data_IF_297295098691
#
_entry.id   IF_297295098691
#
_cell.length_a   1.000
_cell.length_b   1.000
_cell.length_c   1.000
_cell.angle_alpha   90.00
_cell.angle_beta   90.00
_cell.angle_gamma   90.00
#
_symmetry.space_group_name_H-M   'P 1'
#
loop_
_entity.id
_entity.type
_entity.pdbx_description
1 polymer ?
#
# COMPACT_ATOMS: atom_id res chain seq x y z
N UNK A 1 -1.65 13.20 -6.47
CA UNK A 1 -0.89 14.03 -7.63
C UNK A 1 -0.08 13.88 -8.05
N UNK A 2 1.35 14.01 -7.49
CA UNK A 2 2.89 13.69 -7.79
C UNK A 2 3.26 12.06 -8.01
N UNK A 3 2.68 11.35 -6.88
CA UNK A 3 2.73 10.06 -6.90
C UNK A 3 2.09 9.49 -7.86
N UNK A 4 0.57 9.86 -8.34
CA UNK A 4 -0.03 9.26 -9.77
C UNK A 4 0.27 9.26 -11.07
N UNK A 5 1.22 10.77 -10.82
CA UNK A 5 1.98 11.21 -12.31
C UNK A 5 3.42 10.22 -12.55
N UNK A 6 3.92 9.90 -11.40
CA UNK A 6 4.94 9.34 -11.84
C UNK A 6 5.03 7.94 -11.64
N UNK A 7 3.80 7.21 -11.18
CA UNK A 7 3.43 5.86 -11.54
C UNK A 7 2.84 5.54 -13.05
N UNK A 8 1.72 7.25 -13.87
CA UNK A 8 1.71 7.25 -14.93
C UNK A 8 2.74 6.94 -15.82
N UNK A 9 4.30 7.87 -15.49
CA UNK A 9 5.09 7.69 -15.90
C UNK A 9 5.94 6.45 -16.15
N UNK A 10 6.21 6.07 -15.08
CA UNK A 10 6.60 4.43 -15.19
C UNK A 10 6.01 3.40 -15.89
N UNK A 11 4.96 3.73 -15.64
CA UNK A 11 3.99 2.35 -16.93
C UNK A 11 4.07 2.70 -18.34
N UNK A 12 4.26 4.05 -18.68
CA UNK A 12 4.34 4.38 -19.66
C UNK A 12 5.81 4.06 -19.81
N UNK A 13 6.98 4.44 -19.47
CA UNK A 13 8.19 3.75 -19.82
C UNK A 13 7.80 2.43 -20.35
N UNK A 14 7.27 1.66 -18.86
CA UNK A 14 7.27 0.16 -19.29
C UNK A 14 6.89 -0.54 -20.56
N UNK A 15 5.33 0.41 -21.35
CA UNK A 15 4.99 0.08 -22.30
C UNK A 15 5.76 0.59 -23.58
N UNK A 16 6.77 1.52 -23.16
CA UNK A 16 7.85 1.50 -24.42
C UNK A 16 8.89 0.72 -24.60
N UNK A 17 9.14 0.33 -23.39
CA UNK A 17 9.91 -1.06 -23.12
C UNK A 17 9.76 -2.24 -23.44
N UNK A 18 8.14 -2.63 -23.56
CA UNK A 18 7.88 -4.22 -23.31
C UNK A 18 6.45 -4.05 -24.77
N UNK A 19 6.28 -4.75 -25.46
CA UNK A 19 4.76 -4.67 -26.28
C UNK A 19 4.05 -5.07 -25.63
N UNK A 20 2.87 -4.65 -25.43
CA UNK A 20 1.96 -4.95 -24.87
C UNK A 20 1.23 -5.94 -25.64
N UNK A 21 1.03 -6.19 -26.84
CA UNK A 21 0.99 -8.13 -27.71
C UNK A 21 1.47 -9.03 -26.64
N UNK A 22 2.30 -9.14 -25.89
CA UNK A 22 2.86 -9.93 -25.16
C UNK A 22 1.94 -10.24 -23.87
N UNK A 23 1.31 -9.47 -23.16
CA UNK A 23 -0.45 -9.25 -21.72
C UNK A 23 -0.97 -9.41 -22.63
N UNK A 24 -1.88 -10.75 -22.64
CA UNK A 24 -3.02 -11.17 -23.45
C UNK A 24 -4.61 -10.97 -21.96
N UNK A 25 -3.47 -10.25 -20.89
CA UNK A 25 -4.77 -10.29 -19.65
C UNK A 25 -5.15 -8.71 -20.14
N UNK A 26 -4.85 -7.99 -20.54
CA UNK A 26 -5.11 -6.51 -21.61
C UNK A 26 -6.42 -6.83 -21.73
N UNK A 27 -6.55 -6.94 -22.81
CA UNK A 27 -7.70 -7.59 -23.84
C UNK A 27 -8.34 -8.34 -22.86
N UNK A 28 -8.34 -9.47 -22.42
CA UNK A 28 -9.38 -10.25 -21.27
C UNK A 28 -10.06 -9.43 -20.20
N UNK A 29 -9.37 -7.97 -19.48
CA UNK A 29 -10.07 -7.16 -18.95
C UNK A 29 -10.73 -6.23 -19.54
N UNK A 30 -10.59 -5.65 -20.51
CA UNK A 30 -11.53 -5.49 -21.74
C UNK A 30 -12.46 -6.04 -21.47
N UNK A 31 -12.77 -7.14 -22.31
CA UNK A 31 -14.14 -8.51 -22.11
C UNK A 31 -14.35 -8.37 -21.06
N UNK A 32 -13.71 -8.59 -20.09
CA UNK A 32 -14.51 -8.70 -18.41
C UNK A 32 -15.18 -7.29 -18.68
N UNK A 33 -14.44 -5.85 -18.58
CA UNK A 33 -15.26 -4.74 -18.37
C UNK A 33 -16.60 -4.83 -19.17
N UNK A 34 -16.54 -5.33 -20.75
CA UNK A 34 -17.54 -5.24 -21.10
C UNK A 34 -19.07 -6.34 -21.38
N UNK A 35 -18.41 -7.43 -20.62
CA UNK A 35 -19.65 -7.97 -20.09
C UNK A 35 -20.22 -7.68 -18.76
N UNK A 36 -19.35 -7.23 -17.66
CA UNK A 36 -19.88 -6.57 -16.45
C UNK A 36 -20.67 -5.46 -16.86
N UNK A 37 -20.53 -4.79 -17.43
CA UNK A 37 -21.30 -3.97 -18.50
C UNK A 37 -22.98 -4.33 -19.52
N UNK A 38 -22.49 -5.77 -19.81
CA UNK A 38 -24.09 -6.53 -19.95
C UNK A 38 -24.70 -7.00 -19.12
N UNK A 39 -24.32 -6.90 -18.17
CA UNK A 39 -24.42 -8.01 -16.60
C UNK A 39 -24.80 -9.71 -16.91
N UNK A 40 -23.74 -9.56 -17.43
CA UNK A 40 -23.30 -11.59 -17.68
C UNK A 40 -22.39 -12.00 -16.22
N UNK A 41 -22.57 -13.19 -15.99
CA UNK A 41 -21.62 -13.61 -14.77
C UNK A 41 -20.72 -14.31 -15.56
N UNK A 42 -19.39 -14.14 -14.98
CA UNK A 42 -18.32 -14.88 -15.53
C UNK A 42 -17.26 -15.07 -14.31
N UNK A 43 -17.49 -15.95 -13.16
CA UNK A 43 -16.80 -16.50 -12.39
C UNK A 43 -15.60 -17.59 -12.97
N UNK A 44 -15.43 -18.30 -14.03
CA UNK A 44 -14.43 -19.01 -14.29
C UNK A 44 -13.43 -18.47 -15.28
N UNK A 45 -13.32 -16.96 -15.23
CA UNK A 45 -11.87 -16.16 -15.62
C UNK A 45 -11.34 -15.68 -15.34
N UNK A 46 -11.94 -15.31 -14.15
CA UNK A 46 -11.20 -14.65 -13.02
C UNK A 46 -9.78 -15.46 -12.73
N UNK A 47 -9.63 -16.43 -12.11
CA UNK A 47 -8.83 -17.09 -11.83
C UNK A 47 -7.48 -16.67 -12.89
N UNK A 48 -8.05 -17.04 -13.91
CA UNK A 48 -6.89 -17.11 -15.03
C UNK A 48 -6.44 -15.59 -15.70
N UNK A 49 -7.66 -14.46 -15.19
CA UNK A 49 -6.99 -13.15 -15.33
C UNK A 49 -6.04 -12.86 -14.35
N UNK A 50 -6.44 -13.09 -12.89
CA UNK A 50 -5.67 -12.77 -11.68
C UNK A 50 -4.17 -13.57 -11.70
N UNK A 51 -4.07 -14.67 -12.24
CA UNK A 51 -2.44 -15.37 -12.58
C UNK A 51 -1.79 -14.67 -13.66
N UNK A 52 -2.37 -14.03 -14.84
CA UNK A 52 -2.37 -13.10 -15.60
C UNK A 52 -1.74 -11.21 -15.37
N UNK A 53 -2.44 -10.90 -14.34
CA UNK A 53 -2.00 -10.04 -13.49
C UNK A 53 -1.00 -9.69 -12.67
N UNK A 54 -1.22 -11.25 -12.16
CA UNK A 54 0.20 -11.49 -10.74
C UNK A 54 1.82 -11.14 -11.98
N UNK A 55 1.53 -12.37 -13.09
CA UNK A 55 2.71 -12.39 -13.92
C UNK A 55 3.19 -10.75 -14.53
N UNK A 56 1.76 -10.09 -15.17
CA UNK A 56 2.50 -8.73 -15.16
C UNK A 56 2.73 -7.61 -14.56
N UNK A 57 2.72 -8.13 -13.31
CA UNK A 57 3.18 -7.10 -12.22
C UNK A 57 4.30 -7.79 -12.11
N UNK A 58 4.55 -8.82 -11.84
CA UNK A 58 5.77 -9.08 -11.24
C UNK A 58 7.18 -8.69 -12.80
N UNK A 59 6.71 -8.74 -13.91
CA UNK A 59 7.52 -8.24 -15.20
C UNK A 59 7.44 -6.46 -14.77
N UNK A 60 6.06 -5.66 -14.65
CA UNK A 60 6.71 -4.22 -14.26
C UNK A 60 8.01 -4.13 -13.34
N UNK A 61 7.50 -5.37 -11.59
CA UNK A 61 8.64 -4.74 -10.81
C UNK A 61 9.86 -5.33 -10.90
N UNK A 62 10.41 -5.81 -12.03
CA UNK A 62 11.54 -6.24 -12.49
C UNK A 62 12.15 -5.51 -13.30
N UNK A 63 11.14 -4.71 -14.57
CA UNK A 63 11.50 -3.39 -15.47
C UNK A 63 11.84 -2.48 -13.98
N UNK A 64 10.86 -2.42 -13.17
CA UNK A 64 11.99 -1.19 -12.01
C UNK A 64 12.86 -1.24 -11.48
N UNK A 65 12.82 -2.50 -11.32
CA UNK A 65 14.78 -2.64 -10.43
C UNK A 65 15.43 -2.78 -11.85
N UNK A 66 15.66 -2.86 -12.53
CA UNK A 66 16.54 -2.70 -14.32
C UNK A 66 16.36 -1.26 -14.51
N UNK A 67 15.38 0.01 -13.98
CA UNK A 67 15.46 1.31 -14.19
C UNK A 67 16.33 1.62 -13.20
N UNK A 68 16.38 1.16 -11.89
CA UNK A 68 16.62 1.92 -10.67
C UNK A 68 18.31 1.35 -10.83
N UNK A 69 18.70 -0.05 -11.14
CA UNK A 69 20.18 -0.38 -11.33
C UNK A 69 20.85 0.59 -12.58
N UNK A 70 20.59 1.06 -13.24
CA UNK A 70 21.16 1.83 -14.70
C UNK A 70 20.71 3.44 -14.65
N UNK A 71 19.99 3.81 -13.08
CA UNK A 71 19.33 5.51 -13.09
C UNK A 71 19.71 5.92 -11.71
N UNK A 72 20.33 6.54 -11.42
CA UNK A 72 20.34 7.36 -9.94
C UNK A 72 19.20 7.87 -9.36
N UNK A 73 18.51 8.79 -10.85
CA UNK A 73 16.78 9.16 -10.62
C UNK A 73 15.82 8.18 -10.83
N UNK A 74 15.43 7.00 -11.18
CA UNK A 74 15.23 6.16 -10.79
C UNK A 74 15.03 5.60 -9.40
N UNK A 75 16.18 5.41 -8.98
CA UNK A 75 16.19 4.94 -7.57
C UNK A 75 16.20 6.03 -6.31
N UNK A 76 16.07 7.56 -6.87
CA UNK A 76 15.01 8.32 -5.75
C UNK A 76 14.18 8.16 -6.13
N UNK A 77 13.02 7.80 -7.23
CA UNK A 77 12.27 7.74 -7.33
C UNK A 77 11.41 6.97 -6.83
N UNK A 78 11.75 5.83 -6.73
CA UNK A 78 11.29 4.38 -6.54
C UNK A 78 11.57 4.96 -4.80
N UNK A 79 12.14 4.81 -4.01
CA UNK A 79 12.16 5.22 -2.96
C UNK A 79 11.34 6.46 -2.49
N UNK A 80 11.19 7.43 -2.99
CA UNK A 80 10.72 8.42 -2.77
C UNK A 80 9.00 8.02 -2.79
N UNK A 81 8.61 7.20 -3.55
CA UNK A 81 7.36 6.62 -4.09
C UNK A 81 6.94 5.41 -2.83
N UNK A 82 7.92 5.04 -2.06
CA UNK A 82 7.41 3.94 -1.16
C UNK A 82 7.29 4.79 0.67
N UNK A 83 8.24 5.82 0.16
CA UNK A 83 8.06 7.03 1.10
C UNK A 83 6.40 7.44 1.23
N UNK A 84 5.78 8.13 0.23
CA UNK A 84 4.42 8.81 0.07
C UNK A 84 3.74 7.70 0.27
N UNK A 85 3.84 6.40 -0.08
CA UNK A 85 3.08 5.03 0.33
C UNK A 85 2.99 5.29 1.42
N UNK A 86 4.18 4.81 2.45
CA UNK A 86 4.07 4.16 3.75
C UNK A 86 3.07 6.00 4.34
N UNK A 87 3.30 6.99 4.05
CA UNK A 87 2.79 7.91 4.51
C UNK A 87 1.03 8.54 4.43
N UNK A 88 0.95 8.20 3.21
CA UNK A 88 -0.64 7.76 2.23
C UNK A 88 -1.26 6.91 3.11
N UNK A 89 -0.82 5.08 3.76
CA UNK A 89 -1.33 4.10 3.96
C UNK A 89 -1.43 4.48 5.72
N UNK A 90 -0.29 5.35 6.46
CA UNK A 90 -0.74 6.02 7.60
C UNK A 90 -1.89 6.91 7.97
N UNK A 91 -2.14 7.95 6.81
CA UNK A 91 -2.96 8.43 7.22
C UNK A 91 -4.57 7.81 6.73
N UNK A 92 -4.71 6.90 5.85
CA UNK A 92 -5.80 6.32 5.63
C UNK A 92 -5.68 5.30 6.40
N UNK A 93 -5.10 4.38 7.30
CA UNK A 93 -5.21 3.63 8.36
C UNK A 93 -5.56 4.41 9.76
N UNK A 94 -5.36 5.90 10.00
CA UNK A 94 -5.57 6.49 10.71
C UNK A 94 -7.28 7.06 10.51
N UNK A 95 -7.68 7.58 9.59
CA UNK A 95 -9.15 8.04 9.25
C UNK A 95 -10.31 6.76 8.81
N UNK A 96 -9.88 5.49 8.46
CA UNK A 96 -10.70 4.64 8.37
C UNK A 96 -10.50 3.26 9.69
N UNK A 97 -9.99 3.96 10.76
CA UNK A 97 -9.56 3.13 12.18
C UNK A 97 -8.76 1.69 11.62
N UNK A 98 -8.39 1.64 10.15
CA UNK A 98 -7.70 0.22 9.84
C UNK A 98 -6.49 -0.20 10.36
N UNK A 99 -6.71 -1.01 11.70
CA UNK A 99 -5.35 -1.34 12.30
C UNK A 99 -4.67 -2.28 11.92
N UNK A 100 -5.13 -3.03 11.03
CA UNK A 100 -4.69 -4.05 10.17
C UNK A 100 -3.26 -3.31 9.01
N UNK A 101 -4.12 -2.40 8.45
CA UNK A 101 -3.10 -1.50 7.55
C UNK A 101 -1.96 -0.98 8.01
N UNK A 102 -2.57 -0.28 9.70
CA UNK A 102 -1.60 1.03 10.24
C UNK A 102 -0.51 -0.15 10.82
N UNK A 103 -1.01 -1.87 11.33
CA UNK A 103 0.74 -2.62 11.45
C UNK A 103 1.51 -2.73 10.65
N UNK A 104 0.85 -2.87 9.19
CA UNK A 104 1.35 -3.04 8.23
C UNK A 104 2.39 -1.58 7.89
N UNK A 105 1.58 -0.74 7.72
CA UNK A 105 2.30 0.51 7.27
C UNK A 105 3.73 0.74 8.48
N UNK A 106 3.53 0.73 9.14
CA UNK A 106 4.39 0.64 10.63
C UNK A 106 5.78 -0.34 9.74
N UNK A 107 5.43 -1.77 9.50
CA UNK A 107 6.34 -2.38 9.59
C UNK A 107 7.12 -2.37 8.03
N UNK A 108 6.57 -1.64 7.23
CA UNK A 108 7.14 -0.87 5.75
C UNK A 108 8.15 -0.14 5.66
N UNK A 109 7.61 0.74 7.05
CA UNK A 109 8.83 1.84 7.33
C UNK A 109 9.70 1.39 7.61
N UNK A 110 9.74 0.46 8.61
CA UNK A 110 11.55 0.02 9.24
C UNK A 110 11.90 -0.41 7.80
N UNK A 111 11.81 -0.71 6.48
CA UNK A 111 12.77 -1.70 5.81
C UNK A 111 13.32 -0.53 5.34
N UNK A 112 12.82 0.97 5.00
CA UNK A 112 13.11 2.15 4.37
C UNK A 112 14.19 2.84 5.90
N UNK A 113 13.81 2.91 7.26
CA UNK A 113 14.10 3.38 7.87
C UNK A 113 15.81 2.78 8.28
N UNK A 114 15.73 1.54 8.07
CA UNK A 114 17.01 0.75 7.66
C UNK A 114 18.36 0.96 6.90
N UNK A 115 17.24 1.03 5.80
CA UNK A 115 17.95 1.51 4.54
C UNK A 115 18.72 2.70 4.52
N UNK A 116 17.98 3.77 5.07
CA UNK A 116 18.81 5.09 4.91
C UNK A 116 19.28 5.48 6.74
N UNK A 117 19.85 4.58 7.44
CA UNK A 117 20.18 5.19 8.68
C UNK A 117 19.33 6.07 9.35
N UNK A 118 17.90 5.39 9.44
CA UNK A 118 17.58 6.69 10.32
C UNK A 118 17.28 5.66 11.36
N UNK A 119 18.10 5.74 12.22
CA UNK A 119 18.60 4.41 13.41
C UNK A 119 17.27 4.93 14.64
N UNK A 120 17.03 6.88 14.77
CA UNK A 120 16.37 6.77 15.81
C UNK A 120 14.87 6.48 16.01
N UNK A 121 14.26 6.51 14.31
CA UNK A 121 13.00 6.18 13.75
C UNK A 121 12.75 4.16 14.02
N UNK A 122 14.16 4.07 13.19
CA UNK A 122 14.26 2.11 13.06
C UNK A 122 14.07 1.79 14.73
N UNK A 123 14.71 2.64 15.81
CA UNK A 123 14.82 1.96 17.25
C UNK A 123 13.85 1.89 17.58
N UNK A 124 12.78 2.96 18.06
CA UNK A 124 11.43 3.56 18.16
C UNK A 124 10.27 2.38 17.78
N UNK A 125 10.54 2.64 16.28
CA UNK A 125 9.74 1.68 15.17
C UNK A 125 10.02 0.69 15.79
N UNK A 126 10.61 -0.27 15.82
CA UNK A 126 11.28 -1.30 15.58
C UNK A 126 10.44 -2.13 17.00
N UNK A 127 10.68 -1.35 17.94
CA UNK A 127 10.42 -1.64 19.62
C UNK A 127 8.40 -1.39 19.56
N UNK A 128 8.29 -0.48 18.79
CA UNK A 128 6.35 0.04 18.80
C UNK A 128 5.89 -1.16 18.24
N UNK A 129 6.66 -1.72 16.98
CA UNK A 129 5.79 -2.83 16.32
C UNK A 129 5.79 -3.92 17.02
N UNK A 130 7.25 -4.36 17.73
CA UNK A 130 6.95 -5.78 18.78
C UNK A 130 5.84 -5.42 19.60
N UNK A 131 5.71 -4.50 20.37
CA UNK A 131 4.30 -4.51 21.24
C UNK A 131 2.94 -4.38 20.21
N UNK A 132 2.78 -3.83 18.90
CA UNK A 132 1.56 -3.61 18.39
C UNK A 132 1.34 -5.28 17.72
N UNK A 133 2.21 -5.97 17.41
CA UNK A 133 2.22 -7.26 16.69
C UNK A 133 1.94 -8.41 17.43
N UNK A 134 2.26 -8.30 19.44
CA UNK A 134 2.19 -9.34 20.12
C UNK A 134 0.33 -8.81 20.68
N UNK A 135 0.06 -7.79 20.95
CA UNK A 135 -0.97 -7.10 21.83
C UNK A 135 -2.44 -8.05 21.60
N UNK A 136 -2.48 -8.70 20.56
CA UNK A 136 -3.82 -9.34 20.11
C UNK A 136 -3.48 -10.95 20.72
N UNK A 137 -2.92 -11.40 21.37
CA UNK A 137 -2.07 -12.45 22.77
C UNK A 137 -2.15 -11.70 23.86
N UNK A 138 -1.61 -10.51 24.26
CA UNK A 138 -1.02 -10.14 25.55
C UNK A 138 -2.32 -9.27 26.18
N UNK A 139 -3.58 -8.87 25.71
CA UNK A 139 -4.38 -8.14 25.41
C UNK A 139 -5.53 -7.79 24.63
N UNK A 140 -5.98 -9.31 24.26
CA UNK A 140 -7.02 -9.62 23.28
C UNK A 140 -8.20 -8.62 23.32
N UNK A 141 -8.92 -8.04 24.13
CA UNK A 141 -9.90 -7.10 24.53
C UNK A 141 -9.51 -5.78 23.81
N UNK A 142 -8.36 -4.93 24.16
CA UNK A 142 -7.52 -3.79 23.56
C UNK A 142 -7.28 -4.25 22.19
N UNK A 143 -6.82 -5.43 21.81
CA UNK A 143 -6.69 -5.38 20.07
C UNK A 143 -8.07 -5.99 19.59
N UNK A 144 -9.20 -6.30 19.91
CA UNK A 144 -10.24 -6.29 19.52
C UNK A 144 -10.75 -4.77 19.30
N UNK A 145 -10.91 -4.16 20.37
CA UNK A 145 -11.36 -1.98 20.10
C UNK A 145 -10.21 -1.65 19.12
N UNK A 146 -8.93 -2.25 18.70
CA UNK A 146 -8.08 -1.43 17.73
C UNK A 146 -8.84 -1.93 16.51
N UNK A 147 -9.24 -3.52 16.85
CA UNK A 147 -9.87 -4.04 15.01
C UNK A 147 -11.04 -3.55 14.51
N UNK A 148 -11.73 -2.43 15.85
CA UNK A 148 -13.32 -1.91 15.46
C UNK A 148 -12.61 -0.40 15.23
N UNK A 149 -11.49 0.28 14.85
CA UNK A 149 -11.05 1.59 14.94
C UNK A 149 -10.97 1.97 16.11
N UNK A 150 -11.72 1.82 17.47
CA UNK A 150 -11.77 3.05 18.78
C UNK A 150 -10.19 3.35 19.35
N UNK A 151 -9.33 3.13 18.56
CA UNK A 151 -7.82 3.68 18.39
C UNK A 151 -7.41 5.28 18.04
N UNK A 152 -8.38 5.82 17.07
CA UNK A 152 -8.45 6.93 16.07
C UNK A 152 -8.83 7.94 17.02
N UNK A 153 -8.46 8.83 16.74
CA UNK A 153 -8.97 10.28 17.60
C UNK A 153 -9.49 11.42 16.68
N UNK A 154 -11.20 10.47 16.73
CA UNK A 154 -12.14 11.49 15.61
C UNK A 154 -11.98 12.92 16.27
N UNK A 155 -11.85 13.76 15.49
CA UNK A 155 -11.81 15.47 16.52
C UNK A 155 -13.08 15.29 17.44
N UNK A 156 -11.85 15.32 18.61
CA UNK A 156 -12.55 16.13 19.83
C UNK A 156 -13.75 17.34 19.17
N UNK A 157 -15.04 16.92 19.76
CA UNK A 157 -15.89 17.86 20.03
C UNK A 157 -14.83 18.62 21.28
N UNK A 158 -14.41 20.45 20.50
CA UNK A 158 -13.68 20.92 21.45
C UNK A 158 -14.19 20.73 22.95
N UNK A 159 -13.06 20.28 23.80
CA UNK A 159 -13.59 19.97 25.15
C UNK A 159 -14.11 21.50 25.70
N UNK A 160 -15.80 20.95 25.89
CA UNK A 160 -16.38 21.93 26.84
C UNK A 160 -16.57 21.23 28.27
N UNK A 161 -15.09 21.63 28.88
CA UNK A 161 -14.74 21.38 29.96
C UNK A 161 -15.92 21.62 30.71
N UNK A 162 -16.52 20.17 30.97
CA UNK A 162 -18.00 20.14 32.17
C UNK A 162 -17.08 20.18 33.21
N UNK A 163 -16.87 21.13 33.88
CA UNK A 163 -16.49 21.26 35.60
C UNK A 163 -16.98 20.60 35.97
N UNK A 164 -17.27 19.54 37.52
CA UNK A 164 -17.71 19.23 37.98
C UNK A 164 -18.40 20.16 38.68
N UNK A 165 -20.03 20.10 38.98
CA UNK A 165 -20.70 20.94 40.17
C UNK A 165 -21.32 20.10 40.61
#
# INVERSE_FOLDING_TARGET
MVEDLIHKLEWQAFWTHNDKATYPVLEKMKELQNMLVANERCSEQFDVINRQMEQMHQDFLEFQKECEAKSELCQFFGVWLQLVSIVKNAEVSDREGNWSLHVATIEDSMQIFAGYDCINFLRYGSWYLAQIKIIKFTHPKLYWRFSIGQWVVFGSPRLVLKCCR
#
